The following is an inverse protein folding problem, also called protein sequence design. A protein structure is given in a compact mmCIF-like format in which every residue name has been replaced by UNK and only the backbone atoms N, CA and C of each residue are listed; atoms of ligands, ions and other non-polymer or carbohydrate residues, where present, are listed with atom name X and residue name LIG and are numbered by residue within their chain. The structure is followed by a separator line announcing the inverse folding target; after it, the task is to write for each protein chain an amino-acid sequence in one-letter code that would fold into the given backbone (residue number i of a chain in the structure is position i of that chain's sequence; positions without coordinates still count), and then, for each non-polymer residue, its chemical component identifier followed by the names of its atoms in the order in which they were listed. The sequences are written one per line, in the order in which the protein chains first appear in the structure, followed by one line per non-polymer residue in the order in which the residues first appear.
data_IF_546364281057
#
_entry.id   IF_546364281057
#
_cell.length_a   1.000
_cell.length_b   1.000
_cell.length_c   1.000
_cell.angle_alpha   90.00
_cell.angle_beta   90.00
_cell.angle_gamma   90.00
#
_symmetry.space_group_name_H-M   'P 1'
#
loop_
_entity.id
_entity.type
_entity.pdbx_description
1 polymer ?
#
# COMPACT_ATOMS: atom_id res chain seq x y z
N UNK A 1 -9.44 -2.37 -30.22
CA UNK A 1 -7.78 -3.22 -30.42
C UNK A 1 -6.91 -1.88 -29.45
N UNK A 2 -7.20 -0.65 -29.88
CA UNK A 2 -6.93 0.29 -29.14
C UNK A 2 -6.70 0.15 -27.37
N UNK A 3 -7.59 0.42 -27.07
CA UNK A 3 -8.07 0.16 -25.82
C UNK A 3 -6.96 -0.89 -24.74
N UNK A 4 -6.65 -2.01 -25.44
CA UNK A 4 -6.50 -3.30 -24.92
C UNK A 4 -4.92 -3.44 -24.65
N UNK A 5 -3.70 -2.67 -25.50
CA UNK A 5 -2.85 -2.38 -25.71
C UNK A 5 -2.38 -1.77 -24.71
N UNK A 6 -3.18 -0.35 -24.53
CA UNK A 6 -2.58 -0.01 -23.19
C UNK A 6 -3.03 -0.07 -22.00
N UNK A 7 -3.84 -1.07 -21.89
CA UNK A 7 -4.07 -1.76 -20.78
C UNK A 7 -2.86 -2.78 -20.20
N UNK A 8 -2.18 -3.77 -21.21
CA UNK A 8 -1.13 -4.74 -21.36
C UNK A 8 -0.05 -3.93 -21.17
N UNK A 9 0.15 -2.79 -21.41
CA UNK A 9 1.25 -1.73 -21.22
C UNK A 9 1.48 -1.45 -19.77
N UNK A 10 0.31 -0.79 -19.68
CA UNK A 10 -0.22 -0.98 -17.74
C UNK A 10 0.67 -2.17 -16.88
N UNK A 11 -0.37 -3.01 -17.46
CA UNK A 11 0.04 -4.44 -16.57
C UNK A 11 1.85 -4.94 -16.53
N UNK A 12 2.31 -4.83 -17.97
CA UNK A 12 3.38 -5.68 -18.05
C UNK A 12 4.55 -4.24 -16.88
N UNK A 13 4.43 -3.26 -17.39
CA UNK A 13 4.99 -2.15 -16.58
C UNK A 13 4.70 -2.11 -15.20
N UNK A 14 3.92 -2.19 -14.59
CA UNK A 14 3.38 -2.35 -13.57
C UNK A 14 4.34 -3.81 -12.73
N UNK A 15 4.69 -4.81 -13.55
CA UNK A 15 4.66 -6.17 -13.03
C UNK A 15 7.13 -5.83 -13.04
N UNK A 16 7.25 -5.07 -14.07
CA UNK A 16 8.35 -4.94 -14.14
C UNK A 16 9.19 -3.57 -13.14
N UNK A 17 7.93 -2.69 -12.88
CA UNK A 17 8.36 -1.37 -12.08
C UNK A 17 8.28 -2.00 -10.12
N UNK A 18 7.31 -2.62 -9.84
CA UNK A 18 7.55 -3.79 -9.05
C UNK A 18 8.87 -4.61 -8.78
N UNK A 19 9.40 -5.26 -9.71
CA UNK A 19 10.34 -6.47 -9.59
C UNK A 19 12.02 -6.29 -9.74
N UNK A 20 11.89 -4.88 -10.53
CA UNK A 20 13.16 -4.10 -11.06
C UNK A 20 13.51 -2.64 -10.43
N UNK A 21 12.33 -2.18 -9.85
CA UNK A 21 12.31 -0.64 -9.39
C UNK A 21 12.11 0.49 -10.55
N UNK A 22 11.72 1.74 -10.56
CA UNK A 22 11.60 2.48 -11.47
C UNK A 22 13.35 2.76 -12.34
N UNK A 23 14.24 2.58 -11.75
CA UNK A 23 15.40 2.86 -12.81
C UNK A 23 16.08 1.75 -13.36
N UNK A 24 15.70 0.52 -12.63
CA UNK A 24 15.97 -0.69 -13.64
C UNK A 24 15.08 -1.11 -14.29
N UNK A 25 14.31 -0.76 -14.77
CA UNK A 25 12.85 -0.55 -15.46
C UNK A 25 12.95 0.15 -16.83
N UNK A 26 13.04 -0.28 -18.18
CA UNK A 26 13.59 0.51 -19.54
C UNK A 26 12.19 0.12 -20.30
N UNK A 27 11.66 1.78 -21.17
CA UNK A 27 10.49 1.48 -22.10
C UNK A 27 10.71 0.46 -23.09
N UNK A 28 12.13 0.46 -23.20
CA UNK A 28 12.32 -1.10 -24.03
C UNK A 28 11.96 -2.42 -24.09
N UNK A 29 12.44 -2.62 -22.59
CA UNK A 29 12.25 -3.69 -21.63
C UNK A 29 10.33 -4.01 -21.62
N UNK A 30 9.73 -2.97 -21.31
CA UNK A 30 8.63 -3.25 -21.45
C UNK A 30 7.68 -3.14 -23.09
N UNK A 31 8.42 -2.47 -23.55
CA UNK A 31 7.97 -2.95 -25.27
C UNK A 31 8.15 -4.52 -25.52
N UNK A 32 9.36 -4.58 -25.16
CA UNK A 32 9.57 -6.23 -25.75
C UNK A 32 8.47 -7.53 -24.94
N UNK A 33 8.55 -7.31 -23.92
CA UNK A 33 7.55 -8.37 -22.80
C UNK A 33 5.92 -7.93 -23.31
N UNK A 34 5.79 -6.56 -23.79
CA UNK A 34 4.06 -6.55 -24.63
C UNK A 34 4.29 -7.22 -25.58
N UNK A 35 5.43 -7.58 -26.58
CA UNK A 35 5.61 -7.58 -27.62
C UNK A 35 5.50 -6.48 -28.69
N UNK A 36 5.37 -5.17 -28.39
CA UNK A 36 5.34 -3.89 -28.99
C UNK A 36 6.61 -3.15 -29.40
N UNK A 37 5.89 -2.24 -30.63
CA UNK A 37 6.75 -1.31 -30.90
C UNK A 37 7.44 -0.29 -29.54
N UNK A 38 8.36 0.07 -29.07
CA UNK A 38 8.74 1.44 -27.79
C UNK A 38 7.74 2.73 -28.39
N UNK A 39 7.86 2.80 -29.78
CA UNK A 39 7.20 3.85 -29.87
C UNK A 39 5.60 4.12 -29.74
N UNK A 40 4.89 2.88 -29.40
CA UNK A 40 3.43 2.89 -29.20
C UNK A 40 3.58 3.35 -27.31
N UNK A 41 4.32 3.50 -26.77
CA UNK A 41 5.12 3.08 -25.19
C UNK A 41 4.75 4.70 -25.48
N UNK A 42 5.62 5.62 -26.10
CA UNK A 42 5.90 6.95 -25.91
C UNK A 42 4.51 7.72 -26.34
N UNK A 43 3.62 6.90 -27.34
CA UNK A 43 2.71 7.62 -28.01
C UNK A 43 1.60 7.46 -27.12
N UNK A 44 1.68 6.37 -26.21
CA UNK A 44 0.41 6.48 -25.21
C UNK A 44 1.04 7.26 -23.77
N UNK A 45 2.06 7.20 -23.45
CA UNK A 45 2.59 7.84 -21.95
C UNK A 45 3.28 8.70 -22.28
N UNK A 46 3.72 9.00 -23.37
CA UNK A 46 4.79 10.42 -23.74
C UNK A 46 6.21 9.92 -23.12
N UNK A 47 6.98 9.54 -21.21
CA UNK A 47 7.39 9.67 -20.74
C UNK A 47 7.64 8.19 -20.06
N UNK A 48 8.41 7.36 -19.69
CA UNK A 48 8.52 6.19 -18.35
C UNK A 48 7.85 6.96 -16.57
N UNK A 49 8.34 7.99 -16.23
CA UNK A 49 7.63 8.57 -15.82
C UNK A 49 6.38 9.01 -15.57
N UNK A 50 6.08 9.62 -16.51
CA UNK A 50 4.23 9.19 -16.96
C UNK A 50 3.37 8.38 -17.00
N UNK A 51 4.08 7.39 -17.43
CA UNK A 51 3.43 5.55 -17.33
C UNK A 51 3.97 4.91 -15.78
N UNK A 52 5.04 5.27 -15.15
CA UNK A 52 4.94 4.92 -13.36
C UNK A 52 4.03 5.50 -12.90
N UNK A 53 3.73 7.13 -12.94
CA UNK A 53 2.76 7.85 -11.98
C UNK A 53 1.44 7.57 -12.26
N UNK A 54 0.77 6.58 -13.59
CA UNK A 54 -0.39 6.40 -13.47
C UNK A 54 -0.89 4.82 -12.91
N UNK A 55 0.59 3.90 -13.32
CA UNK A 55 0.85 3.02 -12.55
C UNK A 55 0.56 3.16 -10.78
N UNK A 56 1.36 4.07 -9.78
CA UNK A 56 1.40 3.95 -8.63
C UNK A 56 0.10 4.90 -7.92
N UNK A 57 -0.47 5.38 -8.77
CA UNK A 57 -1.52 6.54 -8.84
C UNK A 57 -2.56 5.54 -8.73
N UNK A 58 -2.68 4.69 -9.27
CA UNK A 58 -3.82 3.79 -9.36
C UNK A 58 -4.09 2.48 -8.42
N UNK A 59 -2.64 2.26 -8.44
CA UNK A 59 -2.64 1.18 -7.25
C UNK A 59 -2.61 1.54 -5.92
N UNK A 60 -1.92 2.84 -5.75
CA UNK A 60 -2.46 3.62 -3.91
C UNK A 60 -3.96 3.58 -4.29
N UNK A 61 -4.24 4.52 -4.81
CA UNK A 61 -5.95 4.77 -4.65
C UNK A 61 -6.50 3.25 -4.82
N UNK A 62 -6.58 2.18 -5.48
CA UNK A 62 -7.06 0.96 -5.01
C UNK A 62 -7.08 0.20 -3.70
N UNK A 63 -5.38 0.50 -3.29
CA UNK A 63 -4.82 -0.06 -1.98
C UNK A 63 -5.68 0.63 -0.75
N UNK A 64 -5.78 2.24 -1.13
CA UNK A 64 -6.01 2.89 -0.03
C UNK A 64 -7.66 2.80 0.48
N UNK A 65 -8.19 2.68 -0.88
CA UNK A 65 -9.81 2.12 -1.19
C UNK A 65 -9.98 1.05 -0.11
N UNK A 66 -9.22 -0.13 -0.89
CA UNK A 66 -9.82 -1.89 -0.01
C UNK A 66 -9.31 -1.34 1.39
N UNK A 67 -7.86 -0.93 1.62
CA UNK A 67 -7.80 -0.94 3.23
C UNK A 67 -8.78 -0.43 3.88
N UNK A 68 -9.51 0.85 3.83
CA UNK A 68 -10.40 1.51 4.49
C UNK A 68 -11.89 1.00 3.96
N UNK A 69 -12.27 0.26 3.47
CA UNK A 69 -13.47 -0.49 3.03
C UNK A 69 -14.45 -1.03 4.01
N UNK A 70 -13.40 -1.45 5.20
CA UNK A 70 -14.11 -2.16 6.68
C UNK A 70 -14.67 -1.34 7.52
N UNK A 71 -13.69 -0.19 7.16
CA UNK A 71 -14.32 0.96 8.35
C UNK A 71 -15.63 1.69 7.98
N UNK A 72 -16.56 1.06 6.47
CA UNK A 72 -17.46 1.71 6.16
C UNK A 72 -18.51 0.79 6.90
N UNK A 73 -18.53 -0.84 7.32
CA UNK A 73 -19.50 -1.37 7.31
C UNK A 73 -20.03 -1.47 8.61
N UNK A 74 -21.44 -1.93 9.23
CA UNK A 74 -21.66 -2.19 10.34
C UNK A 74 -21.56 -3.27 11.79
N UNK A 75 -20.02 -3.38 11.14
CA UNK A 75 -19.04 -4.22 11.97
C UNK A 75 -18.67 -3.40 13.75
N UNK A 76 -18.60 -4.31 14.41
CA UNK A 76 -17.79 -3.45 15.90
C UNK A 76 -16.57 -2.91 15.44
N UNK A 77 -16.25 -2.26 15.72
CA UNK A 77 -15.20 -1.03 15.90
C UNK A 77 -13.78 -1.77 16.23
N UNK A 78 -13.65 -2.54 16.94
CA UNK A 78 -12.49 -3.31 16.96
C UNK A 78 -12.50 -4.58 15.37
N UNK A 79 -13.27 -4.95 15.33
CA UNK A 79 -13.81 -5.97 13.79
C UNK A 79 -13.17 -5.53 13.12
N UNK A 80 -13.62 -3.82 12.96
CA UNK A 80 -13.02 -3.12 11.25
C UNK A 80 -11.68 -3.09 11.23
N UNK A 81 -11.42 -2.34 12.56
CA UNK A 81 -9.81 -2.31 12.44
C UNK A 81 -8.95 -3.21 12.14
N UNK A 82 -9.25 -4.56 12.90
CA UNK A 82 -8.98 -6.00 12.71
C UNK A 82 -8.70 -6.20 11.13
N UNK A 83 -10.15 -5.88 10.76
CA UNK A 83 -9.71 -6.08 9.41
C UNK A 83 -9.35 -5.79 7.94
N UNK A 84 -9.06 -3.97 8.43
CA UNK A 84 -8.22 -3.16 7.82
C UNK A 84 -6.74 -3.87 7.91
N UNK A 85 -6.00 -4.06 9.19
CA UNK A 85 -5.10 -4.82 9.45
C UNK A 85 -4.84 -5.75 8.62
N UNK A 86 -5.93 -6.78 8.77
CA UNK A 86 -5.51 -7.77 8.06
C UNK A 86 -5.28 -8.11 6.48
N UNK A 87 -6.18 -6.94 5.48
CA UNK A 87 -6.70 -6.87 4.39
C UNK A 87 -5.15 -5.98 3.84
N UNK A 88 -4.05 -5.31 5.24
CA UNK A 88 -3.05 -4.39 4.23
C UNK A 88 -2.05 -5.62 4.78
N UNK A 89 -1.73 -6.57 5.74
CA UNK A 89 -0.69 -7.64 6.60
C UNK A 89 -0.99 -8.49 4.63
N UNK A 90 -2.31 -8.88 4.60
CA UNK A 90 -2.44 -9.86 3.00
C UNK A 90 -1.90 -9.14 2.19
N UNK A 91 -2.08 -7.83 2.24
CA UNK A 91 -1.40 -6.76 0.64
C UNK A 91 0.06 -7.19 0.74
N UNK A 92 0.73 -6.54 1.82
CA UNK A 92 2.01 -6.72 1.74
C UNK A 92 2.50 -8.20 1.63
N UNK A 93 2.04 -9.37 2.45
CA UNK A 93 2.52 -10.49 2.04
C UNK A 93 2.40 -11.35 0.91
N UNK A 94 1.94 -11.20 -0.11
CA UNK A 94 1.46 -11.37 -1.29
C UNK A 94 1.99 -10.33 -2.07
N UNK A 95 2.81 -9.02 -1.87
CA UNK A 95 3.78 -8.07 -2.62
C UNK A 95 4.85 -8.25 -2.12
N UNK A 96 5.98 -8.93 -1.89
CA UNK A 96 6.71 -8.74 -0.53
C UNK A 96 7.86 -7.47 -0.76
N UNK A 97 8.20 -7.12 -1.99
CA UNK A 97 8.56 -5.60 -2.85
C UNK A 97 8.32 -4.79 -2.66
N UNK A 98 6.55 -4.65 -2.60
CA UNK A 98 5.87 -3.46 -2.17
C UNK A 98 6.62 -2.68 -1.54
N UNK A 99 6.92 -2.84 0.10
CA UNK A 99 7.81 -2.22 1.41
C UNK A 99 9.01 -1.57 0.77
N UNK A 100 9.60 -2.16 -0.06
CA UNK A 100 11.11 -1.96 -0.26
C UNK A 100 10.49 -0.55 -1.63
N UNK A 101 9.65 -0.80 -2.34
CA UNK A 101 9.37 -0.12 -3.44
C UNK A 101 8.56 1.45 -3.04
N UNK A 102 7.15 1.56 -1.97
CA UNK A 102 6.72 2.87 -1.32
C UNK A 102 8.26 3.03 -0.78
N UNK A 103 9.20 2.82 0.25
CA UNK A 103 9.91 3.23 0.85
C UNK A 103 10.85 3.85 0.00
N UNK A 104 11.17 3.48 -0.84
CA UNK A 104 12.16 3.73 -1.75
C UNK A 104 11.67 5.39 -2.78
N UNK A 105 10.18 5.26 -3.41
CA UNK A 105 9.71 6.16 -3.79
C UNK A 105 9.03 7.09 -2.96
N UNK A 106 8.54 7.15 -2.14
CA UNK A 106 8.58 8.33 -0.70
C UNK A 106 9.94 9.07 -0.04
N UNK A 107 10.95 7.82 0.44
CA UNK A 107 12.25 8.95 1.34
C UNK A 107 13.09 9.57 0.13
N UNK A 108 13.34 8.85 -0.89
CA UNK A 108 14.47 9.00 -1.86
C UNK A 108 14.18 10.05 -3.10
N UNK A 109 12.84 9.92 -3.47
CA UNK A 109 12.37 10.82 -4.67
C UNK A 109 11.51 12.09 -4.45
N UNK A 110 11.89 13.17 -3.76
CA UNK A 110 11.56 14.33 -4.01
C UNK A 110 10.26 14.79 -4.58
N UNK A 111 10.58 14.71 -5.98
CA UNK A 111 9.56 14.76 -7.12
C UNK A 111 8.12 14.00 -7.21
N UNK A 112 8.68 13.00 -6.97
CA UNK A 112 7.31 11.89 -6.39
C UNK A 112 6.75 11.85 -5.24
N UNK A 113 7.18 12.26 -4.34
CA UNK A 113 6.73 12.41 -2.72
C UNK A 113 5.88 13.73 -3.11
N UNK A 114 5.92 14.54 -3.99
CA UNK A 114 5.12 15.43 -4.00
C UNK A 114 4.16 15.43 -4.88
N UNK A 115 4.61 14.83 -5.86
CA UNK A 115 3.47 14.40 -6.82
C UNK A 115 2.14 13.69 -6.01
N UNK A 116 2.60 12.54 -5.20
CA UNK A 116 1.50 11.84 -4.59
C UNK A 116 0.64 12.74 -3.54
N UNK A 117 1.71 13.53 -3.23
CA UNK A 117 1.17 14.70 -1.94
C UNK A 117 0.12 15.36 -2.51
N UNK A 118 0.19 16.01 -4.02
CA UNK A 118 -0.66 17.03 -4.67
C UNK A 118 -1.79 16.16 -5.67
N UNK A 119 -1.83 14.52 -5.57
CA UNK A 119 -2.66 13.98 -6.19
C UNK A 119 -3.81 13.49 -4.98
N UNK A 120 -3.24 13.21 -3.58
CA UNK A 120 -3.83 12.37 -2.94
C UNK A 120 -4.61 13.95 -2.13
N UNK A 121 -3.67 14.73 -2.10
CA UNK A 121 -5.04 16.20 -1.52
C UNK A 121 -6.07 16.32 -2.53
N UNK A 122 -5.96 16.01 -4.04
CA UNK A 122 -7.49 16.56 -5.02
C UNK A 122 -7.80 15.25 -5.32
N UNK A 123 -7.42 14.14 -4.64
CA UNK A 123 -8.28 12.91 -4.63
C UNK A 123 -9.69 12.50 -4.06
N UNK A 124 -10.96 11.81 -4.68
CA UNK A 124 -11.59 12.16 -3.54
C UNK A 124 -11.86 10.61 -2.98
N UNK A 125 -10.85 10.30 -2.63
CA UNK A 125 -10.31 8.75 -1.40
C UNK A 125 -10.41 10.38 -0.05
N UNK A 126 -9.34 10.98 -0.33
CA UNK A 126 -9.13 12.00 1.38
C UNK A 126 -10.44 12.22 1.48
N UNK A 127 -11.56 13.13 0.31
CA UNK A 127 -13.00 13.38 0.83
C UNK A 127 -13.78 13.11 1.71
N UNK A 128 -13.96 11.26 0.27
CA UNK A 128 -14.62 9.96 1.25
C UNK A 128 -14.13 8.99 2.22
N UNK A 129 -13.18 8.51 2.33
CA UNK A 129 -12.94 7.51 3.04
C UNK A 129 -12.16 8.45 4.28
N UNK A 130 -11.06 9.42 4.54
CA UNK A 130 -10.66 10.19 5.15
C UNK A 130 -11.72 10.75 6.35
N UNK A 131 -12.40 11.23 5.61
CA UNK A 131 -13.43 12.35 6.32
C UNK A 131 -14.20 11.00 7.01
N UNK A 132 -14.95 10.08 6.47
CA UNK A 132 -15.49 8.70 7.25
C UNK A 132 -14.39 8.09 7.94
N UNK A 133 -13.31 8.31 7.87
CA UNK A 133 -12.87 7.18 9.23
C UNK A 133 -12.60 8.26 10.28
N UNK A 134 -12.59 9.87 10.03
CA UNK A 134 -12.13 10.32 11.59
C UNK A 134 -13.45 10.52 12.07
N UNK A 135 -14.55 10.97 10.84
CA UNK A 135 -15.62 10.84 11.93
C UNK A 135 -16.03 9.18 12.89
N UNK A 136 -16.24 8.23 12.42
CA UNK A 136 -15.94 7.11 12.74
C UNK A 136 -15.28 6.78 14.33
N UNK A 137 -13.94 7.69 14.09
CA UNK A 137 -12.80 7.54 15.71
C UNK A 137 -13.41 8.59 16.08
N UNK A 138 -13.99 9.82 15.68
CA UNK A 138 -14.51 10.74 16.66
C UNK A 138 -15.93 10.37 17.77
N UNK A 139 -16.77 9.63 16.71
CA UNK A 139 -17.79 8.99 17.50
C UNK A 139 -17.29 7.79 18.53
N UNK A 140 -16.70 7.28 18.01
CA UNK A 140 -16.21 6.30 19.01
C UNK A 140 -15.46 6.52 20.49
N UNK A 141 -14.97 7.41 20.41
CA UNK A 141 -14.03 8.76 21.35
C UNK A 141 -15.20 9.45 21.63
N UNK A 142 -16.28 9.59 21.39
CA UNK A 142 -17.36 10.81 22.49
C UNK A 142 -18.23 9.64 23.12
N UNK A 143 -18.42 8.45 22.60
CA UNK A 143 -19.08 7.49 23.06
C UNK A 143 -18.48 6.73 24.17
N UNK A 144 -16.91 7.14 24.84
CA UNK A 144 -15.80 6.47 25.47
C UNK A 144 -15.54 5.31 25.26
N UNK A 145 -15.89 4.76 23.85
CA UNK A 145 -15.77 3.44 23.73
C UNK A 145 -14.02 3.07 22.98
N UNK A 146 -13.40 4.38 22.97
CA UNK A 146 -11.75 4.48 22.94
C UNK A 146 -11.37 5.30 23.34
N UNK A 147 -9.77 5.96 23.80
CA UNK A 147 -9.34 6.70 24.11
C UNK A 147 -9.23 7.91 22.98
N UNK A 148 -8.97 9.36 23.15
CA UNK A 148 -8.60 10.28 22.47
C UNK A 148 -7.54 9.53 22.18
N UNK A 149 -7.56 9.74 20.30
CA UNK A 149 -6.42 9.62 19.36
C UNK A 149 -6.55 10.23 18.19
N UNK A 150 -5.41 10.93 17.71
CA UNK A 150 -5.68 11.71 16.17
C UNK A 150 -5.70 10.55 15.23
N UNK A 151 -6.83 10.80 14.11
CA UNK A 151 -7.32 9.53 13.23
C UNK A 151 -5.62 8.91 12.20
N UNK A 152 -5.69 10.31 11.83
CA UNK A 152 -3.85 9.99 11.36
C UNK A 152 -2.92 9.06 11.76
N UNK A 153 -2.98 9.25 13.47
CA UNK A 153 -2.07 8.39 14.29
C UNK A 153 -2.33 7.09 14.13
N UNK A 154 -3.76 6.54 14.04
CA UNK A 154 -3.58 5.00 14.34
C UNK A 154 -3.55 4.40 12.76
N UNK A 155 -4.05 5.47 11.42
CA UNK A 155 -3.49 4.83 10.53
C UNK A 155 -1.89 4.44 10.42
N UNK A 156 -1.20 5.73 11.17
CA UNK A 156 0.25 5.87 10.93
C UNK A 156 0.83 4.66 11.69
N UNK A 157 0.47 4.11 12.84
CA UNK A 157 0.54 3.24 13.66
C UNK A 157 0.38 1.75 13.06
N UNK A 158 -0.48 1.98 11.96
CA UNK A 158 -1.53 0.25 11.93
C UNK A 158 -0.33 0.22 10.57
N UNK A 159 -0.18 1.24 9.66
CA UNK A 159 0.60 1.29 8.22
C UNK A 159 2.38 0.86 8.98
N UNK A 160 2.60 1.60 9.72
CA UNK A 160 4.32 1.37 10.13
C UNK A 160 4.68 0.21 10.91
N UNK A 161 3.66 -0.47 11.76
CA UNK A 161 4.03 -1.30 12.29
C UNK A 161 3.63 -2.60 11.57
N UNK A 162 2.94 -2.95 10.13
CA UNK A 162 2.52 -3.88 8.83
C UNK A 162 3.97 -3.83 8.30
N UNK A 163 4.09 -2.44 7.29
CA UNK A 163 5.03 -1.98 6.49
C UNK A 163 6.41 -2.62 7.25
N UNK A 164 6.50 -2.28 8.39
CA UNK A 164 8.36 -2.34 8.91
C UNK A 164 8.66 -3.83 9.18
N UNK A 165 7.54 -4.41 9.39
CA UNK A 165 7.52 -6.23 9.74
C UNK A 165 8.11 -7.00 8.23
N UNK A 166 7.58 -6.30 7.51
CA UNK A 166 7.60 -7.17 5.98
C UNK A 166 9.15 -6.54 5.25
N UNK A 167 9.71 -5.30 5.71
CA UNK A 167 10.97 -4.41 5.59
C UNK A 167 12.35 -5.34 6.23
N UNK A 168 11.77 -5.63 7.50
CA UNK A 168 12.88 -6.38 8.33
C UNK A 168 12.73 -7.78 8.13
N UNK A 169 11.89 -8.25 7.95
CA UNK A 169 11.84 -9.75 7.40
C UNK A 169 12.59 -10.87 6.91
N UNK A 170 13.72 -10.44 5.88
CA UNK A 170 14.97 -10.68 5.34
C UNK A 170 15.82 -10.69 6.19
N UNK A 171 16.52 -9.89 7.30
CA UNK A 171 17.19 -9.76 8.00
C UNK A 171 16.87 -10.96 9.10
N UNK A 172 15.80 -10.61 9.23
CA UNK A 172 15.16 -12.00 10.89
C UNK A 172 15.36 -12.62 10.57
N UNK A 173 15.03 -13.19 8.81
CA UNK A 173 14.79 -14.80 8.43
C UNK A 173 16.64 -15.11 8.99
N UNK A 174 17.58 -14.37 8.22
CA UNK A 174 18.77 -14.61 7.88
C UNK A 174 19.88 -14.65 8.79
N UNK A 175 19.71 -13.72 10.53
CA UNK A 175 20.21 -13.51 11.02
C UNK A 175 19.84 -14.61 12.46
N UNK A 176 18.42 -15.37 12.05
CA UNK A 176 17.98 -16.35 13.02
C UNK A 176 18.23 -17.87 12.42
N UNK A 177 18.60 -18.26 10.77
CA UNK A 177 19.07 -19.07 10.03
C UNK A 177 17.51 -19.56 10.11
N UNK A 178 16.06 -19.08 10.00
CA UNK A 178 15.04 -19.38 9.62
C UNK A 178 14.50 -20.75 8.40
N UNK A 179 13.92 -21.59 8.20
CA UNK A 179 13.53 -22.16 7.76
C UNK A 179 11.93 -21.19 7.33
N UNK A 180 12.10 -21.46 6.06
CA UNK A 180 10.41 -20.88 5.06
C UNK A 180 9.62 -20.88 5.77
N UNK A 181 9.08 -22.37 6.79
CA UNK A 181 8.32 -22.14 7.58
C UNK A 181 8.15 -21.76 8.54
N UNK A 182 9.09 -22.05 9.81
CA UNK A 182 9.49 -20.47 10.46
C UNK A 182 9.29 -19.51 10.44
N UNK A 183 9.79 -18.69 8.72
CA UNK A 183 9.37 -17.40 8.92
C UNK A 183 7.55 -17.87 8.50
N UNK A 184 6.78 -18.24 7.71
CA UNK A 184 5.57 -17.69 7.93
C UNK A 184 4.97 -17.93 9.35
N UNK A 185 4.89 -18.92 10.07
CA UNK A 185 4.84 -19.12 11.44
C UNK A 185 5.00 -17.07 12.10
N UNK A 186 5.93 -17.08 11.75
CA UNK A 186 6.57 -15.60 12.18
C UNK A 186 5.55 -14.36 11.55
N UNK A 187 5.28 -14.74 10.37
CA UNK A 187 4.58 -13.99 9.73
C UNK A 187 3.21 -13.55 10.62
N UNK A 188 2.43 -15.22 10.69
CA UNK A 188 0.90 -15.04 11.15
C UNK A 188 1.17 -14.40 12.42
N UNK A 189 2.20 -15.10 13.53
CA UNK A 189 2.32 -14.58 14.82
C UNK A 189 2.37 -13.06 15.09
N UNK A 190 3.21 -12.82 14.03
CA UNK A 190 3.22 -11.20 14.10
C UNK A 190 2.11 -10.17 13.67
N UNK A 191 1.50 -10.56 12.95
CA UNK A 191 0.34 -10.34 12.38
C UNK A 191 -1.00 -10.55 13.43
N UNK A 192 -0.41 -11.42 14.29
CA UNK A 192 -1.71 -11.48 15.78
C UNK A 192 -1.12 -10.11 16.53
N UNK A 193 -0.12 -10.55 16.96
CA UNK A 193 1.03 -8.83 17.62
C UNK A 193 0.22 -7.97 17.17
N UNK A 194 0.65 -6.87 16.30
CA UNK A 194 -0.09 -5.85 15.68
C UNK A 194 -1.62 -6.18 15.56
N UNK A 195 -1.98 -6.69 15.84
CA UNK A 195 -3.79 -6.79 15.97
C UNK A 195 -4.06 -6.26 17.74
N UNK A 196 -3.81 -7.36 18.31
CA UNK A 196 -3.97 -7.20 19.96
C UNK A 196 -2.85 -5.78 20.40
N UNK A 197 -1.61 -5.58 19.58
CA UNK A 197 -0.97 -3.72 20.20
C UNK A 197 -1.88 -3.03 20.03
N UNK A 198 -2.60 -3.16 18.56
CA UNK A 198 -3.50 -1.99 18.24
C UNK A 198 -4.79 -1.83 18.96
N UNK A 199 -5.19 -3.21 19.31
CA UNK A 199 -6.85 -2.56 20.44
C UNK A 199 -6.62 -2.47 21.30
N UNK A 200 -5.29 -3.00 21.55
CA UNK A 200 -5.31 -2.45 23.58
C UNK A 200 -4.98 -1.26 23.72
N UNK A 201 -4.23 -0.47 22.67
CA UNK A 201 -3.55 0.52 22.58
C UNK A 201 -5.21 1.68 22.76
N UNK A 202 -5.70 2.08 22.42
CA UNK A 202 -7.33 2.25 22.08
C UNK A 202 -8.30 1.90 23.13
N UNK A 203 -8.39 1.19 24.27
CA UNK A 203 -8.43 1.37 25.35
C UNK A 203 -8.28 2.27 25.49
N UNK A 204 -10.25 2.72 26.58
CA UNK A 204 -9.62 4.13 27.42
C UNK A 204 -9.03 4.09 28.31
#
# INVERSE_FOLDING_TARGET
MKKNLEQQILAVAEELFIANGFDGTSTTMIAQKVGCNQALIHYYFRTKENLFQQIFVRKFEATITHLLEPLTSELPFNEKITNCINIYFDLLQNNRQLPSCIIHELAFNPQRREFIRNRFIKSPIRQNVYYRFSETIENEIRQGNIRPIEPFDLIFNIISLCLFTFITLPIYADLLERTPEQVNDYINHRRQEIITQIITSLHP
#
